data_IF_545662782457
#
_entry.id   IF_545662782457
#
_cell.length_a   1.000
_cell.length_b   1.000
_cell.length_c   1.000
_cell.angle_alpha   90.00
_cell.angle_beta   90.00
_cell.angle_gamma   90.00
#
_symmetry.space_group_name_H-M   'P 1'
#
loop_
_entity.id
_entity.type
_entity.pdbx_description
1 polymer ?
#
# COMPACT_ATOMS: atom_id res chain seq x y z
N UNK A 1 3.06 14.13 11.48
CA UNK A 1 3.67 14.74 12.54
C UNK A 1 5.64 13.86 12.45
N UNK A 2 6.44 14.33 11.49
CA UNK A 2 7.29 13.23 11.41
C UNK A 2 8.46 13.52 12.74
N UNK A 3 8.66 12.22 12.18
CA UNK A 3 9.72 11.75 13.43
C UNK A 3 11.02 12.50 13.23
N UNK A 4 11.71 11.64 14.45
CA UNK A 4 12.90 12.69 15.10
C UNK A 4 13.94 12.67 14.02
N UNK A 5 14.46 11.68 12.69
CA UNK A 5 14.82 11.05 12.03
C UNK A 5 14.93 11.97 10.85
N UNK A 6 13.75 11.85 10.52
CA UNK A 6 13.00 13.32 9.45
C UNK A 6 13.58 14.39 9.46
N UNK A 7 12.98 14.70 11.20
CA UNK A 7 13.26 15.91 11.37
C UNK A 7 14.94 16.61 10.92
N UNK A 8 15.76 15.80 11.66
CA UNK A 8 17.25 15.47 11.34
C UNK A 8 17.85 15.78 9.64
N UNK A 9 17.17 14.97 9.05
CA UNK A 9 17.66 15.08 7.53
C UNK A 9 17.03 16.50 7.04
N UNK A 10 16.12 16.80 7.07
CA UNK A 10 15.34 18.16 7.08
C UNK A 10 16.39 19.89 7.43
N UNK A 11 17.09 19.46 8.78
CA UNK A 11 18.17 20.31 9.35
C UNK A 11 19.87 20.24 8.64
N UNK A 12 20.01 19.11 7.92
CA UNK A 12 21.00 18.86 7.13
C UNK A 12 21.46 20.48 5.75
N UNK A 13 20.31 20.65 5.96
CA UNK A 13 20.55 21.69 4.87
C UNK A 13 20.78 21.28 3.10
N UNK A 14 20.58 19.90 2.84
CA UNK A 14 20.77 19.32 1.85
C UNK A 14 20.19 20.31 0.22
N UNK A 15 21.17 20.54 -0.31
CA UNK A 15 20.56 21.49 -1.88
C UNK A 15 19.54 20.34 -2.33
N UNK A 16 19.82 18.66 -2.17
CA UNK A 16 19.09 17.86 -3.34
C UNK A 16 19.28 16.54 -2.66
N UNK A 17 18.46 15.72 -2.83
CA UNK A 17 18.38 14.48 -2.38
C UNK A 17 17.05 13.66 -2.80
N UNK A 18 17.79 11.90 -2.79
CA UNK A 18 16.77 11.01 -2.79
C UNK A 18 16.54 10.22 -1.72
N UNK A 19 15.40 10.00 -1.19
CA UNK A 19 14.91 9.40 0.28
C UNK A 19 13.91 8.15 -0.78
N UNK A 20 14.00 7.12 0.12
CA UNK A 20 13.25 5.91 -0.04
C UNK A 20 12.28 5.62 1.45
N UNK A 21 11.18 6.07 1.20
CA UNK A 21 10.33 5.71 2.43
C UNK A 21 9.70 4.42 2.08
N UNK A 22 9.71 3.58 3.07
CA UNK A 22 9.06 1.81 2.51
C UNK A 22 8.53 1.82 4.12
N UNK A 23 7.24 0.86 3.78
CA UNK A 23 6.22 0.66 5.12
C UNK A 23 5.77 0.13 4.58
N UNK A 24 4.42 -1.01 4.92
CA UNK A 24 3.38 -1.67 5.17
C UNK A 24 2.16 -1.16 5.08
N UNK A 25 1.47 0.24 5.34
CA UNK A 25 0.98 0.98 4.85
C UNK A 25 1.50 2.29 4.12
N UNK A 26 0.72 2.00 2.72
CA UNK A 26 1.33 2.75 1.29
C UNK A 26 0.93 4.50 1.58
N UNK A 27 -0.66 4.29 2.25
CA UNK A 27 -1.06 5.66 2.43
C UNK A 27 -0.36 6.54 3.82
N UNK A 28 -0.01 5.91 4.88
CA UNK A 28 0.83 6.45 5.62
C UNK A 28 1.68 7.14 5.48
N UNK A 29 2.85 6.10 3.86
CA UNK A 29 3.50 6.36 3.33
C UNK A 29 3.64 7.33 2.88
N UNK A 30 2.65 7.50 2.31
CA UNK A 30 2.98 9.23 1.09
C UNK A 30 2.26 9.97 1.77
N UNK A 31 1.32 9.87 3.21
CA UNK A 31 1.00 11.23 4.00
C UNK A 31 2.42 11.65 4.56
N UNK A 32 3.04 10.44 5.32
CA UNK A 32 4.57 11.55 5.68
C UNK A 32 5.29 11.96 4.50
N UNK A 33 5.57 11.13 2.82
CA UNK A 33 6.02 11.73 1.96
C UNK A 33 5.44 13.41 1.77
N UNK A 34 4.09 13.16 2.04
CA UNK A 34 3.55 14.99 1.80
C UNK A 34 4.22 15.90 3.15
N UNK A 35 3.75 15.52 4.08
CA UNK A 35 4.45 16.03 4.90
C UNK A 35 6.18 16.56 5.08
N UNK A 36 6.92 15.75 4.94
CA UNK A 36 7.97 16.10 4.51
C UNK A 36 8.36 16.86 3.30
N UNK A 37 7.63 16.80 2.57
CA UNK A 37 7.52 17.72 1.62
C UNK A 37 7.23 19.50 1.53
N UNK A 38 6.10 19.25 2.61
CA UNK A 38 5.54 20.43 3.16
C UNK A 38 6.73 20.96 3.79
N UNK A 39 7.44 20.75 4.40
CA UNK A 39 8.48 21.21 5.57
C UNK A 39 9.93 21.40 4.25
N UNK A 40 10.18 21.04 3.31
CA UNK A 40 11.41 20.95 1.99
C UNK A 40 10.85 22.61 1.33
N UNK A 41 9.48 22.74 1.03
CA UNK A 41 8.94 23.97 0.60
C UNK A 41 8.76 25.11 1.75
N UNK A 42 8.52 25.00 2.69
CA UNK A 42 8.12 25.90 3.89
C UNK A 42 9.73 26.32 4.46
N UNK A 43 10.93 25.58 4.68
CA UNK A 43 11.91 25.60 5.87
C UNK A 43 12.36 27.12 5.10
N UNK A 44 12.42 27.71 4.73
CA UNK A 44 12.84 29.19 4.44
C UNK A 44 11.86 30.44 4.35
N UNK A 45 10.73 30.05 4.99
CA UNK A 45 9.72 31.00 5.21
C UNK A 45 9.40 31.33 6.44
N UNK A 46 9.70 32.59 6.65
CA UNK A 46 9.82 33.27 8.07
C UNK A 46 8.33 33.41 8.44
N UNK A 47 7.76 34.23 7.32
CA UNK A 47 6.07 34.22 7.32
C UNK A 47 5.24 33.27 7.39
N UNK A 48 4.42 32.93 9.02
CA UNK A 48 3.43 31.55 9.30
C UNK A 48 2.22 31.74 8.80
N UNK A 49 1.87 32.69 8.05
CA UNK A 49 0.55 32.66 7.30
C UNK A 49 0.92 32.03 5.82
N UNK A 50 2.08 32.45 5.48
CA UNK A 50 2.36 31.74 4.61
C UNK A 50 3.37 30.68 4.30
N UNK A 51 4.26 30.08 5.14
CA UNK A 51 4.05 28.56 5.94
C UNK A 51 3.08 28.28 5.89
N UNK A 52 1.93 28.06 6.76
CA UNK A 52 0.72 27.58 6.55
C UNK A 52 0.03 27.11 5.18
N UNK A 53 -0.08 28.23 4.44
CA UNK A 53 -0.27 28.16 3.19
C UNK A 53 0.29 27.41 2.01
N UNK A 54 1.90 27.20 2.44
CA UNK A 54 2.07 26.40 1.72
C UNK A 54 2.08 24.53 1.98
N UNK A 55 1.93 24.66 3.31
CA UNK A 55 1.58 23.43 3.80
C UNK A 55 0.74 22.60 3.79
N UNK A 56 -0.73 23.48 3.58
CA UNK A 56 -1.94 23.37 3.25
C UNK A 56 -1.84 22.70 1.57
N UNK A 57 -1.67 23.63 1.13
CA UNK A 57 -1.51 23.67 -0.46
C UNK A 57 -0.69 21.60 -0.34
N UNK A 58 0.41 22.03 -0.43
CA UNK A 58 1.48 20.64 -0.11
C UNK A 58 0.55 19.40 0.48
N UNK A 59 -0.13 19.56 1.67
CA UNK A 59 -0.67 18.53 1.74
C UNK A 59 -2.09 17.99 0.79
N UNK A 60 -2.90 18.79 0.39
CA UNK A 60 -3.97 18.52 -0.86
C UNK A 60 -3.47 18.45 -2.43
N UNK A 61 -1.94 17.96 -2.32
CA UNK A 61 -1.67 17.95 -3.88
C UNK A 61 -1.65 19.11 -4.58
N UNK A 62 -1.37 20.59 -4.05
CA UNK A 62 -1.94 21.60 -4.90
C UNK A 62 -0.65 22.50 -5.22
N UNK A 63 0.18 22.48 -4.53
CA UNK A 63 1.53 22.99 -4.69
C UNK A 63 2.18 22.80 -6.27
N UNK A 64 2.62 23.87 -6.51
CA UNK A 64 3.16 23.76 -8.45
C UNK A 64 4.42 23.12 -8.76
N UNK A 65 4.99 22.95 -7.26
CA UNK A 65 6.53 22.15 -7.78
C UNK A 65 6.67 20.96 -7.24
N UNK A 66 5.11 20.40 -6.70
CA UNK A 66 5.11 19.44 -6.07
C UNK A 66 4.22 18.11 -7.27
N UNK A 67 5.29 17.40 -7.58
CA UNK A 67 4.70 16.17 -8.56
C UNK A 67 4.65 14.98 -7.95
N UNK A 68 3.36 14.11 -7.98
CA UNK A 68 3.29 12.94 -7.96
C UNK A 68 3.10 11.59 -8.90
N UNK A 69 3.46 10.83 -9.14
CA UNK A 69 3.68 9.63 -9.53
C UNK A 69 3.14 8.54 -9.32
N UNK A 70 2.19 7.53 -9.61
CA UNK A 70 1.69 6.26 -9.34
C UNK A 70 2.06 5.32 -10.37
N UNK A 71 2.22 5.69 -11.61
CA UNK A 71 3.09 4.47 -12.13
C UNK A 71 4.30 5.49 -12.93
N UNK A 72 5.40 3.98 -12.67
CA UNK A 72 6.23 3.96 -13.69
C UNK A 72 6.76 3.54 -14.93
N UNK A 73 6.31 3.92 -15.82
CA UNK A 73 6.66 3.80 -16.93
C UNK A 73 7.71 4.14 -17.61
N UNK A 74 7.90 4.21 -18.80
CA UNK A 74 9.53 4.74 -19.63
C UNK A 74 9.29 6.27 -20.09
N UNK A 75 7.84 6.28 -20.11
CA UNK A 75 7.42 8.09 -20.85
C UNK A 75 7.53 8.86 -19.95
N UNK A 76 6.93 8.42 -18.42
CA UNK A 76 6.25 8.99 -17.22
C UNK A 76 7.92 9.42 -16.54
N UNK A 77 8.98 8.18 -17.05
CA UNK A 77 10.19 8.11 -16.08
C UNK A 77 10.93 9.32 -17.40
N UNK A 78 10.76 9.65 -18.38
CA UNK A 78 11.17 10.57 -19.31
C UNK A 78 10.60 11.67 -18.72
N UNK A 79 9.37 12.21 -18.70
CA UNK A 79 8.74 13.36 -18.44
C UNK A 79 9.23 13.88 -16.73
N UNK A 80 9.68 12.77 -16.13
CA UNK A 80 10.40 13.37 -14.66
C UNK A 80 11.68 14.08 -15.10
N UNK A 81 12.63 13.18 -15.90
CA UNK A 81 13.48 13.57 -15.98
C UNK A 81 13.66 14.89 -16.91
N UNK A 82 12.68 14.69 -17.72
CA UNK A 82 12.85 16.51 -18.15
C UNK A 82 12.56 17.80 -16.99
N UNK A 83 11.60 17.32 -16.68
CA UNK A 83 11.10 18.25 -15.63
C UNK A 83 11.75 18.61 -14.29
N UNK A 84 12.64 17.61 -14.32
CA UNK A 84 14.00 17.97 -13.03
C UNK A 84 14.92 18.82 -13.44
N UNK A 85 15.02 19.01 -15.02
CA UNK A 85 15.95 20.43 -15.74
C UNK A 85 15.19 21.46 -15.58
N UNK A 86 13.83 21.51 -15.48
CA UNK A 86 13.51 23.18 -15.47
C UNK A 86 13.60 23.80 -14.48
N UNK A 87 13.24 24.88 -13.84
CA UNK A 87 13.43 25.81 -12.83
C UNK A 87 12.45 25.80 -11.96
N UNK A 88 12.02 25.65 -11.09
CA UNK A 88 10.85 25.78 -9.89
C UNK A 88 9.98 26.91 -10.40
N UNK A 89 8.50 26.75 -10.00
CA UNK A 89 7.61 28.03 -10.43
C UNK A 89 8.03 29.27 -9.38
N UNK A 90 7.79 28.64 -8.14
CA UNK A 90 7.56 29.50 -6.70
C UNK A 90 9.05 29.53 -6.14
N UNK A 91 10.51 29.38 -6.87
CA UNK A 91 12.01 30.03 -6.61
C UNK A 91 12.35 29.06 -5.41
N UNK A 92 11.84 27.51 -5.59
CA UNK A 92 12.92 27.00 -4.36
C UNK A 92 12.98 25.33 -4.32
N UNK A 93 12.72 24.54 -3.67
CA UNK A 93 12.75 23.00 -3.98
C UNK A 93 11.60 22.74 -5.31
N UNK A 94 11.96 21.25 -5.67
CA UNK A 94 11.22 20.79 -6.54
C UNK A 94 10.84 19.32 -6.17
N UNK A 95 9.87 18.81 -5.83
CA UNK A 95 9.70 17.60 -5.10
C UNK A 95 9.02 16.44 -6.19
N UNK A 96 9.82 15.29 -6.24
CA UNK A 96 8.99 14.34 -6.95
C UNK A 96 8.49 13.11 -5.98
N UNK A 97 7.38 13.08 -5.95
CA UNK A 97 6.59 11.43 -4.79
C UNK A 97 6.38 10.69 -6.08
N UNK A 98 7.88 9.62 -6.17
CA UNK A 98 7.39 8.26 -6.89
C UNK A 98 6.64 7.18 -6.42
N UNK A 99 5.28 6.76 -6.51
CA UNK A 99 5.09 5.81 -5.54
C UNK A 99 5.13 4.29 -6.51
N UNK A 100 4.69 3.63 -5.84
CA UNK A 100 5.09 1.74 -5.72
C UNK A 100 6.19 1.67 -6.81
N UNK A 101 8.07 2.15 -6.03
CA UNK A 101 9.05 1.39 -7.23
C UNK A 101 9.45 0.49 -6.71
N UNK A 102 8.86 -0.56 -6.07
CA UNK A 102 8.86 -1.80 -6.10
C UNK A 102 8.62 -2.54 -7.44
N UNK A 103 7.83 -1.80 -8.15
CA UNK A 103 6.73 -2.49 -9.35
C UNK A 103 7.42 -1.54 -10.91
N UNK A 104 8.59 -0.90 -10.55
CA UNK A 104 9.50 -0.44 -11.66
C UNK A 104 9.87 -1.50 -12.72
N UNK A 105 9.54 -1.15 -14.13
CA UNK A 105 10.62 -2.35 -14.64
C UNK A 105 12.43 -1.52 -14.68
N UNK A 106 12.98 -2.64 -15.23
CA UNK A 106 14.37 -2.36 -14.61
C UNK A 106 14.86 -1.57 -15.90
N UNK A 107 14.43 -0.95 -17.43
CA UNK A 107 14.26 -0.09 -18.19
C UNK A 107 14.06 1.38 -17.56
N UNK A 108 12.98 1.27 -17.24
CA UNK A 108 12.47 2.84 -16.17
C UNK A 108 13.10 3.13 -14.80
N UNK A 109 13.92 1.89 -14.44
CA UNK A 109 14.91 2.28 -13.34
C UNK A 109 16.13 2.63 -13.61
N UNK A 110 16.46 2.41 -14.81
CA UNK A 110 18.01 2.60 -15.03
C UNK A 110 17.88 4.14 -15.88
N UNK A 111 17.18 4.07 -16.30
CA UNK A 111 16.59 5.67 -17.01
C UNK A 111 16.92 6.82 -16.02
N UNK A 112 16.22 6.44 -14.44
CA UNK A 112 16.22 7.43 -13.27
C UNK A 112 17.76 7.02 -12.83
N UNK A 113 18.35 6.36 -13.02
CA UNK A 113 19.34 6.02 -11.96
C UNK A 113 20.14 7.21 -12.18
N UNK A 114 21.07 7.90 -13.28
CA UNK A 114 21.45 9.06 -13.06
C UNK A 114 20.62 10.09 -12.28
N UNK A 115 19.71 10.34 -12.88
CA UNK A 115 18.81 11.13 -11.83
C UNK A 115 18.58 11.14 -10.14
N UNK A 116 18.77 9.86 -10.16
CA UNK A 116 18.43 9.35 -8.10
C UNK A 116 19.60 9.69 -7.67
N UNK A 117 21.41 9.88 -8.38
CA UNK A 117 22.18 9.37 -7.84
C UNK A 117 22.90 10.87 -7.64
N UNK A 118 22.46 11.96 -9.13
CA UNK A 118 22.86 13.07 -8.27
C UNK A 118 22.08 14.03 -9.37
N UNK A 119 20.89 13.96 -7.83
CA UNK A 119 19.98 14.68 -8.24
C UNK A 119 20.13 16.24 -8.34
N UNK A 120 19.78 17.23 -9.89
CA UNK A 120 19.87 18.46 -9.78
C UNK A 120 19.79 19.28 -8.47
N UNK A 121 20.18 20.86 -8.37
CA UNK A 121 20.30 21.62 -7.21
C UNK A 121 18.62 21.50 -7.11
N UNK A 122 18.31 21.77 -5.75
CA UNK A 122 16.78 22.21 -5.46
C UNK A 122 16.15 21.21 -5.91
N UNK A 123 16.44 19.70 -6.04
CA UNK A 123 15.52 18.65 -6.68
C UNK A 123 15.45 17.65 -5.45
N UNK A 124 14.64 16.85 -5.11
CA UNK A 124 14.45 16.26 -4.25
C UNK A 124 13.45 15.33 -4.81
N UNK A 125 13.93 13.85 -4.52
CA UNK A 125 12.84 12.86 -4.98
C UNK A 125 12.62 11.81 -3.98
N UNK A 126 11.71 11.02 -3.41
CA UNK A 126 11.12 10.95 -2.66
C UNK A 126 10.01 9.59 -3.05
N UNK A 127 11.09 8.32 -2.96
CA UNK A 127 10.49 7.20 -3.37
C UNK A 127 9.72 6.32 -2.53
N UNK A 128 8.78 5.80 -2.69
CA UNK A 128 7.50 4.99 -1.90
C UNK A 128 7.60 3.59 -2.21
N UNK A 129 7.66 3.02 -1.19
CA UNK A 129 7.49 1.52 -1.19
C UNK A 129 7.10 0.65 -0.71
N UNK A 130 6.29 -0.27 -0.70
CA UNK A 130 5.40 -1.24 0.34
C UNK A 130 6.91 -2.07 1.48
N UNK A 131 7.89 -2.60 0.42
CA UNK A 131 8.59 -3.34 1.23
C UNK A 131 10.24 -3.01 0.38
N UNK A 132 11.73 -3.15 1.31
CA UNK A 132 12.92 -2.91 0.84
C UNK A 132 12.84 -3.72 -0.42
N UNK A 133 12.05 -4.58 -0.54
CA UNK A 133 12.29 -5.84 -2.35
C UNK A 133 12.80 -4.72 -3.28
N UNK A 134 13.54 -3.92 -3.84
CA UNK A 134 13.12 -3.58 -4.82
C UNK A 134 15.33 -2.75 -5.19
N UNK A 135 15.54 -2.88 -6.57
CA UNK A 135 16.74 -2.84 -7.29
C UNK A 135 17.72 -2.08 -6.15
N UNK A 136 18.48 -3.21 -6.10
CA UNK A 136 19.98 -2.46 -5.38
C UNK A 136 20.16 -1.19 -5.62
N UNK A 137 20.59 -0.75 -7.22
CA UNK A 137 20.96 0.07 -7.81
C UNK A 137 19.94 1.56 -6.95
N UNK A 138 18.56 1.23 -6.90
CA UNK A 138 18.38 2.19 -6.61
C UNK A 138 18.38 2.52 -5.36
N UNK A 139 18.21 1.29 -4.07
CA UNK A 139 19.05 1.12 -2.40
C UNK A 139 19.90 2.06 -2.10
N UNK A 140 21.17 1.48 -3.01
CA UNK A 140 22.72 2.52 -2.89
C UNK A 140 22.30 4.04 -3.15
N UNK A 141 21.68 4.42 -3.55
CA UNK A 141 21.39 6.03 -4.07
C UNK A 141 20.54 6.47 -2.96
N UNK A 142 19.76 6.20 -2.42
CA UNK A 142 18.60 6.90 -1.68
C UNK A 142 18.83 6.94 0.08
N UNK A 143 18.88 7.48 0.59
CA UNK A 143 18.49 7.72 1.84
C UNK A 143 17.06 6.88 2.56
N UNK A 144 17.78 5.62 3.41
CA UNK A 144 16.33 4.74 3.52
C UNK A 144 15.75 4.96 4.75
N UNK A 145 14.59 5.21 4.71
CA UNK A 145 13.63 5.58 5.66
C UNK A 145 12.39 4.45 5.99
N UNK A 146 12.27 3.31 7.19
CA UNK A 146 11.17 2.78 7.16
C UNK A 146 10.09 3.20 8.10
N UNK A 147 9.06 3.42 7.69
CA UNK A 147 7.94 3.97 8.20
C UNK A 147 6.94 3.04 8.79
N UNK A 148 7.01 2.97 10.17
CA UNK A 148 6.51 2.17 11.37
C UNK A 148 4.64 1.85 11.15
N UNK A 149 3.80 0.99 11.06
CA UNK A 149 2.66 1.22 11.08
C UNK A 149 2.60 1.99 12.80
N UNK A 150 1.28 2.73 12.32
CA UNK A 150 0.60 3.27 13.77
C UNK A 150 0.17 2.58 14.96
N UNK A 151 0.50 2.44 16.31
CA UNK A 151 -0.09 1.48 17.45
C UNK A 151 -1.53 2.18 17.40
N UNK A 152 -2.56 1.17 18.01
CA UNK A 152 -3.78 1.72 18.54
C UNK A 152 -3.83 2.61 19.34
N UNK A 153 -3.06 2.85 20.02
CA UNK A 153 -3.11 4.16 21.25
C UNK A 153 -2.62 5.75 20.21
N UNK A 154 -1.76 5.26 19.38
CA UNK A 154 -1.20 6.40 18.51
C UNK A 154 -2.61 6.45 17.42
N UNK A 155 -3.67 6.04 17.17
CA UNK A 155 -4.80 6.17 16.74
C UNK A 155 -5.85 6.32 17.02
N UNK A 156 -5.54 6.45 18.55
CA UNK A 156 -6.98 6.36 19.02
C UNK A 156 -8.15 5.25 19.30
N UNK A 157 -7.80 4.23 19.27
CA UNK A 157 -8.61 2.83 18.87
C UNK A 157 -8.50 1.76 20.03
N UNK A 158 -9.51 0.62 19.55
CA UNK A 158 -9.07 -0.29 20.56
C UNK A 158 -8.58 -1.15 19.90
N UNK A 159 -8.09 -2.41 20.38
CA UNK A 159 -7.19 -3.39 19.92
C UNK A 159 -8.12 -4.33 18.71
N UNK A 160 -9.14 -4.04 18.86
CA UNK A 160 -10.38 -5.07 18.48
C UNK A 160 -10.64 -3.84 16.98
N UNK A 161 -11.20 -2.89 16.98
CA UNK A 161 -10.65 -1.71 14.96
C UNK A 161 -9.74 -2.02 14.90
N UNK A 162 -8.75 -2.14 15.32
CA UNK A 162 -7.03 -1.99 15.34
C UNK A 162 -7.37 -3.20 14.28
N UNK A 163 -7.55 -4.08 14.35
CA UNK A 163 -6.73 -5.36 14.14
C UNK A 163 -8.33 -5.89 13.23
N UNK A 164 -9.21 -5.38 13.17
CA UNK A 164 -10.29 -5.32 12.09
C UNK A 164 -9.84 -4.70 10.80
N UNK A 165 -9.54 -3.59 10.97
CA UNK A 165 -8.78 -2.74 9.63
C UNK A 165 -7.18 -3.21 9.47
N UNK A 166 -6.63 -4.24 10.15
CA UNK A 166 -4.90 -4.71 10.17
C UNK A 166 -4.28 -3.89 10.54
N UNK A 167 -4.49 -2.28 11.39
CA UNK A 167 -3.75 -1.32 11.35
C UNK A 167 -3.39 -0.56 10.37
N UNK A 168 -4.13 -0.60 9.00
CA UNK A 168 -4.11 0.50 8.27
C UNK A 168 -4.92 1.57 8.82
N UNK A 169 -3.99 2.78 8.95
CA UNK A 169 -4.24 3.91 9.75
C UNK A 169 -5.48 4.85 8.59
N UNK A 170 -5.14 4.91 7.43
CA UNK A 170 -6.31 5.52 6.36
C UNK A 170 -7.97 5.00 6.92
N UNK A 171 -7.65 3.44 6.66
CA UNK A 171 -8.82 2.85 6.98
C UNK A 171 -9.94 3.21 8.40
N UNK A 172 -9.06 3.12 9.39
CA UNK A 172 -9.43 3.51 10.19
C UNK A 172 -9.51 4.95 10.71
N UNK A 173 -9.28 5.84 10.48
CA UNK A 173 -9.47 7.29 9.91
C UNK A 173 -10.81 7.79 9.68
N UNK A 174 -10.87 6.64 8.45
CA UNK A 174 -12.26 7.00 7.39
C UNK A 174 -13.36 6.14 8.31
N UNK A 175 -13.02 5.46 8.81
CA UNK A 175 -14.06 4.34 10.35
C UNK A 175 -14.08 5.39 11.15
N UNK A 176 -13.49 6.24 12.25
CA UNK A 176 -13.76 6.93 12.88
C UNK A 176 -15.24 7.87 12.50
N UNK A 177 -14.99 8.55 11.64
CA UNK A 177 -15.78 9.42 10.92
C UNK A 177 -17.01 9.04 10.70
N UNK A 178 -17.30 7.98 10.62
CA UNK A 178 -18.72 7.20 10.58
C UNK A 178 -19.10 6.39 11.70
N UNK A 179 -20.50 6.54 11.76
CA UNK A 179 -21.48 5.62 12.95
C UNK A 179 -21.28 4.17 12.28
N UNK A 180 -20.37 3.55 12.21
CA UNK A 180 -20.39 1.44 11.93
C UNK A 180 -20.29 1.23 12.63
N UNK A 181 -21.14 0.42 13.01
CA UNK A 181 -21.11 -1.09 13.97
C UNK A 181 -20.03 -2.21 13.66
N UNK A 182 -19.10 -2.50 13.99
CA UNK A 182 -17.99 -3.08 13.51
C UNK A 182 -18.99 -5.07 13.89
N UNK A 183 -19.31 -4.62 15.07
CA UNK A 183 -20.09 -6.27 15.34
C UNK A 183 -21.11 -6.82 14.65
N UNK A 184 -21.94 -6.08 14.09
CA UNK A 184 -22.78 -6.29 13.27
C UNK A 184 -22.38 -7.78 12.08
N UNK A 185 -22.36 -8.86 12.33
CA UNK A 185 -22.35 -9.21 11.69
C UNK A 185 -22.85 -9.62 9.90
N UNK A 186 -22.11 -9.88 8.61
CA UNK A 186 -22.26 -10.18 7.49
C UNK A 186 -22.24 -11.33 6.79
N UNK A 187 -23.23 -12.04 6.39
CA UNK A 187 -23.18 -13.73 5.98
C UNK A 187 -22.08 -13.49 4.86
N UNK A 188 -21.21 -14.65 5.22
CA UNK A 188 -20.15 -15.11 3.87
C UNK A 188 -21.37 -15.48 2.85
N UNK A 189 -22.15 -15.61 2.55
CA UNK A 189 -22.82 -16.03 1.58
C UNK A 189 -23.25 -14.82 0.16
N UNK A 190 -23.09 -13.17 1.24
CA UNK A 190 -23.43 -11.92 0.46
C UNK A 190 -22.28 -11.61 0.12
N UNK A 191 -20.87 -12.33 0.02
CA UNK A 191 -19.65 -11.97 -1.01
C UNK A 191 -19.82 -11.45 -2.14
N UNK A 192 -20.51 -12.22 -3.08
CA UNK A 192 -20.11 -12.19 -4.46
C UNK A 192 -20.95 -10.01 -4.66
N UNK A 193 -22.06 -10.40 -4.15
CA UNK A 193 -23.05 -8.75 -3.80
C UNK A 193 -22.04 -7.29 -3.69
N UNK A 194 -21.44 -7.92 -2.42
CA UNK A 194 -20.96 -7.11 -1.52
C UNK A 194 -19.42 -6.52 -2.11
N UNK A 195 -18.86 -7.86 -3.41
CA UNK A 195 -17.24 -7.49 -4.12
C UNK A 195 -18.12 -6.26 -5.62
N UNK A 196 -19.34 -6.94 -5.99
CA UNK A 196 -19.58 -6.37 -7.26
C UNK A 196 -20.17 -4.28 -6.66
N UNK A 197 -20.47 -4.08 -5.39
CA UNK A 197 -20.81 -3.01 -4.89
C UNK A 197 -19.27 -1.97 -4.79
N UNK A 198 -18.03 -3.01 -4.06
CA UNK A 198 -16.77 -2.39 -3.72
C UNK A 198 -16.11 -1.89 -5.09
N UNK A 199 -16.30 -2.93 -6.08
CA UNK A 199 -15.57 -2.56 -7.00
C UNK A 199 -16.14 -1.33 -8.00
N UNK A 200 -17.38 -1.03 -7.66
CA UNK A 200 -17.99 0.35 -8.63
C UNK A 200 -17.91 1.19 -6.65
N UNK A 201 -17.58 1.67 -6.14
CA UNK A 201 -17.47 2.79 -5.25
C UNK A 201 -16.85 2.98 -4.49
N UNK A 202 -15.76 1.19 -3.92
CA UNK A 202 -14.41 1.70 -2.95
C UNK A 202 -14.63 2.50 -1.69
N UNK A 203 -15.55 2.73 -1.12
CA UNK A 203 -15.70 3.13 -0.17
C UNK A 203 -15.27 2.43 0.93
N UNK A 204 -15.47 3.13 2.50
CA UNK A 204 -15.10 2.55 3.53
C UNK A 204 -16.61 1.38 4.12
N UNK A 205 -17.49 1.77 4.45
CA UNK A 205 -18.61 1.05 4.82
C UNK A 205 -19.01 -0.44 3.62
N UNK A 206 -18.48 -0.02 2.02
CA UNK A 206 -18.74 -1.75 1.38
C UNK A 206 -17.50 -2.10 1.96
N UNK A 207 -16.28 -1.78 2.12
CA UNK A 207 -14.83 -2.08 2.75
C UNK A 207 -15.21 -2.80 4.18
N UNK A 208 -15.69 -2.26 5.04
CA UNK A 208 -16.33 -2.86 6.37
C UNK A 208 -16.75 -4.48 5.41
N UNK A 209 -18.17 -4.14 5.31
CA UNK A 209 -19.16 -5.47 4.75
C UNK A 209 -18.28 -6.65 4.28
N UNK A 210 -17.35 -6.15 3.48
CA UNK A 210 -16.63 -7.13 2.54
C UNK A 210 -15.63 -8.06 3.91
N UNK A 211 -14.71 -7.08 4.38
CA UNK A 211 -14.48 -7.47 5.90
C UNK A 211 -15.40 -8.47 6.34
N UNK A 212 -16.43 -8.25 6.90
CA UNK A 212 -17.39 -9.01 7.68
C UNK A 212 -17.33 -10.28 6.89
N UNK A 213 -17.83 -10.41 5.95
CA UNK A 213 -18.19 -11.13 5.12
C UNK A 213 -17.08 -12.21 5.03
N UNK A 214 -15.85 -11.96 5.40
CA UNK A 214 -14.51 -12.68 5.20
C UNK A 214 -14.75 -13.35 6.40
N UNK A 215 -14.41 -12.12 7.69
CA UNK A 215 -14.70 -13.00 9.12
C UNK A 215 -15.23 -14.01 9.00
N UNK A 216 -16.81 -13.95 8.43
CA UNK A 216 -18.01 -15.00 8.95
C UNK A 216 -17.61 -16.16 8.41
N UNK A 217 -17.06 -16.08 6.84
CA UNK A 217 -16.81 -17.29 6.07
C UNK A 217 -15.43 -18.19 7.07
N UNK A 218 -14.37 -17.39 7.69
CA UNK A 218 -13.45 -17.92 8.45
C UNK A 218 -13.83 -18.59 9.81
N UNK A 219 -14.96 -18.02 10.22
CA UNK A 219 -15.58 -18.48 11.88
C UNK A 219 -16.47 -19.92 11.12
N UNK A 220 -16.84 -19.71 10.15
CA UNK A 220 -17.69 -20.92 9.86
C UNK A 220 -16.96 -22.09 9.42
N UNK A 221 -16.33 -22.06 8.92
CA UNK A 221 -15.33 -22.70 7.74
C UNK A 221 -15.26 -23.71 7.85
N UNK A 222 -15.03 -24.22 10.15
CA UNK A 222 -14.88 -25.48 10.01
C UNK A 222 -16.21 -26.32 9.55
N UNK A 223 -17.37 -25.89 9.82
CA UNK A 223 -18.62 -26.91 9.44
C UNK A 223 -19.04 -26.46 7.94
N UNK A 224 -18.35 -25.73 7.23
CA UNK A 224 -18.84 -25.40 6.12
C UNK A 224 -18.46 -26.85 5.26
N UNK A 225 -18.96 -27.64 4.10
CA UNK A 225 -19.02 -28.36 3.20
C UNK A 225 -18.06 -28.01 2.07
N UNK A 226 -17.38 -28.57 1.48
CA UNK A 226 -16.41 -28.45 0.30
C UNK A 226 -17.23 -27.67 -0.25
N UNK A 227 -18.00 -28.04 -1.03
CA UNK A 227 -18.97 -27.29 -2.21
C UNK A 227 -19.12 -26.12 -1.51
N UNK A 228 -19.44 -25.71 -0.48
CA UNK A 228 -19.86 -24.25 -0.14
C UNK A 228 -18.30 -23.28 -0.34
N UNK A 229 -17.01 -23.95 -0.06
CA UNK A 229 -15.94 -23.33 0.04
C UNK A 229 -15.60 -22.95 -1.71
N UNK A 230 -15.60 -23.62 -2.70
CA UNK A 230 -15.69 -23.87 -3.46
C UNK A 230 -16.34 -22.65 -4.18
N UNK A 231 -17.69 -22.62 -4.16
CA UNK A 231 -18.86 -21.75 -4.36
C UNK A 231 -18.16 -20.30 -3.39
N UNK A 232 -17.74 -20.33 -2.69
CA UNK A 232 -17.18 -18.79 -1.96
C UNK A 232 -16.01 -18.16 -3.02
N UNK A 233 -15.04 -19.34 -3.19
CA UNK A 233 -14.00 -19.12 -4.18
C UNK A 233 -14.42 -18.41 -5.21
N UNK A 234 -15.16 -18.94 -6.02
CA UNK A 234 -15.30 -18.86 -7.78
C UNK A 234 -16.37 -16.99 -7.06
N UNK A 235 -17.03 -17.13 -6.63
CA UNK A 235 -17.94 -15.44 -5.89
C UNK A 235 -17.17 -14.93 -5.40
N UNK A 236 -15.76 -15.17 -5.51
CA UNK A 236 -14.64 -14.16 -4.97
C UNK A 236 -14.28 -13.94 -6.51
N UNK A 237 -13.84 -14.99 -7.21
CA UNK A 237 -12.89 -15.04 -8.42
C UNK A 237 -13.64 -14.53 -9.81
N UNK A 238 -15.21 -14.13 -9.78
CA UNK A 238 -16.32 -13.73 -10.50
C UNK A 238 -16.14 -12.40 -10.50
N UNK A 239 -15.99 -11.85 -9.17
CA UNK A 239 -16.36 -10.44 -8.59
C UNK A 239 -15.30 -9.22 -8.19
N UNK A 240 -14.33 -10.44 -8.36
CA UNK A 240 -12.82 -9.22 -7.47
C UNK A 240 -12.11 -8.93 -8.76
N UNK A 241 -11.68 -7.69 -8.82
CA UNK A 241 -10.65 -7.70 -9.53
C UNK A 241 -9.02 -7.54 -9.04
N UNK A 242 -7.85 -7.94 -10.08
CA UNK A 242 -6.47 -8.42 -9.42
C UNK A 242 -6.26 -7.56 -7.86
N UNK A 243 -6.88 -6.18 -7.89
CA UNK A 243 -6.08 -5.48 -6.87
C UNK A 243 -7.26 -6.01 -5.39
N UNK A 244 -8.50 -6.53 -5.45
CA UNK A 244 -9.24 -6.88 -4.56
C UNK A 244 -8.93 -8.47 -4.22
N UNK A 245 -8.63 -9.19 -5.21
CA UNK A 245 -7.90 -10.63 -4.46
C UNK A 245 -6.85 -10.35 -3.82
N UNK A 246 -6.24 -9.56 -4.16
CA UNK A 246 -4.61 -9.12 -3.22
C UNK A 246 -4.98 -8.91 -1.71
N UNK A 247 -6.23 -7.89 -2.00
CA UNK A 247 -6.93 -6.84 -0.27
C UNK A 247 -7.39 -8.64 0.47
N UNK A 248 -8.38 -9.34 0.07
CA UNK A 248 -8.81 -10.20 0.24
C UNK A 248 -7.97 -11.41 0.62
N UNK A 249 -6.82 -11.77 -0.08
CA UNK A 249 -5.65 -12.40 0.48
C UNK A 249 -5.22 -12.26 1.53
N UNK A 250 -4.99 -11.11 1.39
CA UNK A 250 -4.15 -10.35 2.29
C UNK A 250 -5.02 -10.26 3.61
N UNK A 251 -6.39 -10.53 3.82
CA UNK A 251 -6.76 -10.03 4.78
C UNK A 251 -7.24 -11.76 5.47
N UNK A 252 -7.84 -12.42 4.68
CA UNK A 252 -7.85 -13.91 4.99
C UNK A 252 -6.74 -14.98 6.09
N UNK A 253 -5.40 -14.39 4.90
CA UNK A 253 -4.43 -14.87 5.48
C UNK A 253 -3.79 -14.03 6.67
N UNK A 254 -4.27 -12.90 7.25
CA UNK A 254 -4.05 -12.45 8.40
C UNK A 254 -5.29 -13.02 9.64
N UNK A 255 -6.42 -13.18 9.05
CA UNK A 255 -7.70 -13.59 10.13
C UNK A 255 -6.80 -15.35 10.69
N UNK A 256 -6.02 -15.75 9.83
CA UNK A 256 -5.79 -16.83 10.53
C UNK A 256 -4.16 -17.32 10.92
N UNK A 257 -3.47 -15.49 11.12
CA UNK A 257 -2.62 -15.89 12.00
C UNK A 257 -2.11 -17.03 13.22
N UNK A 258 -3.25 -17.05 13.62
CA UNK A 258 -2.55 -18.52 14.26
C UNK A 258 -2.64 -19.78 14.06
N UNK A 259 -2.50 -20.24 13.04
CA UNK A 259 -3.02 -21.14 12.36
C UNK A 259 -0.95 -22.12 12.23
N UNK A 260 -0.95 -23.26 12.53
CA UNK A 260 0.20 -23.98 12.31
C UNK A 260 1.02 -24.00 10.77
N UNK A 261 -0.15 -23.60 9.86
CA UNK A 261 0.41 -23.61 8.31
C UNK A 261 0.40 -22.06 7.56
N UNK A 262 1.09 -21.36 8.24
CA UNK A 262 1.06 -20.27 8.32
C UNK A 262 1.86 -19.59 6.91
N UNK A 263 3.18 -19.88 7.01
CA UNK A 263 4.37 -20.29 5.93
C UNK A 263 3.70 -20.51 4.78
N UNK A 264 3.03 -21.41 5.02
CA UNK A 264 2.21 -22.06 3.11
C UNK A 264 1.45 -21.33 3.16
N UNK A 265 0.52 -20.28 3.43
CA UNK A 265 -0.53 -19.67 3.38
C UNK A 265 0.02 -18.09 2.83
N UNK A 266 1.33 -17.54 3.07
CA UNK A 266 2.41 -16.72 2.68
C UNK A 266 2.86 -16.93 1.75
N UNK A 267 3.19 -18.28 1.11
CA UNK A 267 3.28 -18.69 -0.23
C UNK A 267 2.18 -18.00 -1.56
N UNK A 268 1.00 -18.29 -0.85
CA UNK A 268 -0.38 -17.79 -2.31
C UNK A 268 -0.39 -16.30 -1.78
N UNK A 269 0.44 -15.65 -1.42
CA UNK A 269 0.42 -14.17 -1.26
C UNK A 269 1.66 -13.80 -2.07
N UNK A 270 2.31 -14.29 -2.23
CA UNK A 270 3.97 -14.44 -3.28
C UNK A 270 3.41 -14.96 -4.50
N UNK A 271 3.17 -15.84 -4.60
CA UNK A 271 2.47 -16.35 -6.00
C UNK A 271 1.43 -15.23 -6.62
N UNK A 272 0.51 -14.66 -6.33
CA UNK A 272 -0.15 -13.71 -6.95
C UNK A 272 0.49 -12.21 -7.74
N UNK A 273 2.12 -12.39 -7.57
CA UNK A 273 2.98 -11.34 -8.22
C UNK A 273 3.37 -11.82 -9.41
N UNK A 274 2.88 -13.29 -10.25
CA UNK A 274 2.85 -14.29 -11.03
C UNK A 274 1.90 -14.18 -12.15
N UNK A 275 2.41 -14.45 -13.33
CA UNK A 275 1.13 -14.84 -13.92
C UNK A 275 0.75 -16.39 -13.67
N UNK A 276 -0.71 -16.30 -12.83
CA UNK A 276 -0.88 -17.21 -11.70
C UNK A 276 -2.77 -17.64 -12.44
N UNK A 277 -3.40 -18.85 -12.45
CA UNK A 277 -4.77 -19.19 -12.00
C UNK A 277 -4.82 -18.41 -10.82
N UNK A 278 -5.70 -17.55 -10.82
CA UNK A 278 -6.28 -17.13 -9.29
C UNK A 278 -7.10 -18.02 -9.17
N UNK A 279 -7.97 -17.98 -10.10
CA UNK A 279 -9.44 -19.34 -9.69
C UNK A 279 -9.22 -20.11 -8.58
N UNK A 280 -7.60 -20.98 -9.31
CA UNK A 280 -6.67 -22.17 -8.18
C UNK A 280 -6.41 -22.24 -7.22
N UNK A 281 -5.46 -20.48 -6.85
CA UNK A 281 -5.23 -20.24 -6.00
C UNK A 281 -5.74 -19.65 -5.04
N UNK A 282 -7.40 -19.17 -5.43
CA UNK A 282 -8.19 -19.01 -3.95
C UNK A 282 -9.00 -19.92 -3.81
N UNK A 283 -9.12 -21.39 -4.66
CA UNK A 283 -9.58 -22.12 -4.07
C UNK A 283 -8.93 -23.10 -3.13
N UNK A 284 -7.36 -23.50 -3.63
CA UNK A 284 -6.18 -23.90 -2.45
C UNK A 284 -6.34 -23.16 -1.21
N UNK A 285 -5.96 -21.67 -1.41
CA UNK A 285 -5.96 -20.88 -0.12
C UNK A 285 -7.30 -21.08 1.06
N UNK A 286 -8.52 -21.19 0.28
CA UNK A 286 -9.71 -20.86 0.88
C UNK A 286 -9.97 -22.81 1.40
N UNK A 287 -9.67 -23.70 0.78
CA UNK A 287 -9.79 -24.92 1.45
C UNK A 287 -8.68 -25.13 2.33
N UNK A 288 -7.59 -24.79 2.45
CA UNK A 288 -6.50 -24.69 3.20
C UNK A 288 -6.91 -23.95 4.95
N UNK A 289 -8.04 -23.12 4.72
CA UNK A 289 -8.43 -22.35 5.76
C UNK A 289 -9.09 -23.81 6.68
N UNK A 290 -8.88 -24.16 8.21
CA UNK A 290 -9.01 -25.61 8.70
C UNK A 290 -9.64 -26.37 7.68
N UNK A 291 -8.58 -26.84 7.28
CA UNK A 291 -8.45 -28.52 6.66
C UNK A 291 -7.23 -29.07 6.58
N UNK A 292 -7.40 -30.26 6.64
CA UNK A 292 -6.10 -30.76 6.47
C UNK A 292 -5.26 -30.84 5.08
N UNK A 293 -4.32 -30.70 4.78
CA UNK A 293 -3.76 -30.15 3.52
C UNK A 293 -3.96 -31.37 2.42
N UNK A 294 -4.77 -31.35 1.05
CA UNK A 294 -4.58 -32.37 0.52
C UNK A 294 -3.56 -31.94 -0.23
N UNK A 295 -2.39 -32.81 -0.03
CA UNK A 295 -1.42 -32.56 -0.68
C UNK A 295 -0.94 -32.87 -2.01
N UNK A 296 -2.30 -33.12 -3.04
CA UNK A 296 -2.19 -33.85 -4.26
C UNK A 296 -1.89 -32.77 -5.26
N UNK A 297 -2.12 -31.32 -5.31
CA UNK A 297 -2.29 -30.06 -6.01
C UNK A 297 -0.62 -29.25 -5.70
N UNK A 298 -0.07 -29.55 -5.26
CA UNK A 298 1.36 -28.93 -4.87
C UNK A 298 2.21 -29.29 -6.34
N UNK A 299 2.03 -30.68 -6.76
CA UNK A 299 2.85 -31.19 -7.80
C UNK A 299 2.20 -30.37 -9.17
N UNK A 300 1.38 -29.81 -9.75
CA UNK A 300 1.15 -29.39 -10.69
C UNK A 300 1.67 -28.02 -11.02
N UNK A 301 1.89 -27.10 -9.79
CA UNK A 301 2.60 -26.56 -10.20
C UNK A 301 4.44 -26.31 -10.84
N UNK A 302 4.70 -27.21 -10.30
CA UNK A 302 5.98 -27.10 -10.26
C UNK A 302 6.23 -27.84 -11.93
N UNK A 303 5.04 -28.29 -12.54
CA UNK A 303 5.57 -29.18 -13.66
C UNK A 303 5.36 -28.00 -14.81
N UNK A 304 5.39 -26.74 -14.73
CA UNK A 304 5.24 -25.84 -15.75
C UNK A 304 6.15 -24.55 -15.15
N UNK A 305 7.74 -25.34 -15.04
CA UNK A 305 8.65 -24.16 -15.59
C UNK A 305 9.59 -25.17 -16.55
#
# INVERSE_FOLDING_TARGET
MLDEFLKNELSFNRESGTYLFYGDDLEKNYNIALEFSAELFSKNIENEIEKNKIIDKTLRNLYSDLMVVDTLNIDTVRDIIKKSYTSSHEGGAKVFILKNIQDIRKESANAMLKLIEEPTKDNFFILISKRLNILSTIKSRSIIYRIRKSTPEELGVDKYVYNFFLGFSNDIEKYKKKEIDLMLEKSYKAIGGVLKEYEKEKNIEVKIDLYKCLRNFVQESSNLKKYEKIKFAEDIYMNASKESVNLIVGYLINLVKRDKNLKEKLEYKKMLRYPINIKLLLINLIMSIWGKLYGLLFVYVKMWR
#
